data_IF_639717457676
#
_entry.id   IF_639717457676
#
_cell.length_a   1.000
_cell.length_b   1.000
_cell.length_c   1.000
_cell.angle_alpha   90.00
_cell.angle_beta   90.00
_cell.angle_gamma   90.00
#
_symmetry.space_group_name_H-M   'P 1'
#
loop_
_entity.id
_entity.type
_entity.pdbx_description
1 polymer ?
#
# COMPACT_ATOMS: atom_id res chain seq x y z
N UNK A 1 0.92 -47.63 -50.99
CA UNK A 1 2.22 -47.54 -50.69
C UNK A 1 2.68 -46.69 -49.83
N UNK A 2 2.67 -47.03 -48.32
CA UNK A 2 4.40 -47.27 -47.72
C UNK A 2 5.21 -45.99 -47.79
N UNK A 3 5.24 -45.70 -46.73
CA UNK A 3 5.91 -45.89 -45.56
C UNK A 3 6.17 -44.65 -44.48
N UNK A 4 5.62 -45.32 -43.23
CA UNK A 4 6.42 -44.59 -42.09
C UNK A 4 7.66 -44.49 -41.77
N UNK A 5 8.73 -43.21 -40.58
CA UNK A 5 9.30 -43.42 -40.32
C UNK A 5 9.50 -42.31 -39.67
N UNK A 6 8.90 -41.92 -38.39
CA UNK A 6 9.31 -42.47 -37.25
C UNK A 6 10.84 -41.22 -36.83
N UNK A 7 10.92 -40.31 -35.89
CA UNK A 7 11.60 -40.18 -34.76
C UNK A 7 12.82 -39.69 -34.99
N UNK A 8 13.26 -38.49 -34.21
CA UNK A 8 14.39 -37.91 -33.21
C UNK A 8 14.54 -36.92 -32.89
N UNK A 9 14.57 -36.83 -31.11
CA UNK A 9 14.95 -36.43 -30.11
C UNK A 9 15.18 -35.03 -30.17
N UNK A 10 14.32 -34.11 -29.82
CA UNK A 10 14.38 -32.60 -29.17
C UNK A 10 16.14 -32.68 -28.09
N UNK A 11 17.11 -32.62 -28.64
CA UNK A 11 18.20 -32.07 -28.14
C UNK A 11 18.05 -30.25 -27.64
N UNK A 12 17.84 -29.97 -26.36
CA UNK A 12 17.97 -28.75 -25.73
C UNK A 12 19.23 -28.19 -26.25
N UNK A 13 19.19 -27.35 -27.69
CA UNK A 13 20.22 -26.41 -28.25
C UNK A 13 19.70 -24.70 -27.40
N UNK A 14 20.75 -24.48 -26.46
CA UNK A 14 21.28 -23.01 -26.84
C UNK A 14 21.39 -22.33 -27.59
N UNK A 15 20.74 -21.49 -28.50
CA UNK A 15 21.08 -21.06 -29.66
C UNK A 15 21.56 -19.47 -29.12
N UNK A 16 22.80 -19.29 -30.02
CA UNK A 16 23.20 -17.64 -29.83
C UNK A 16 22.83 -16.14 -29.91
N UNK A 17 23.08 -16.16 -28.84
CA UNK A 17 22.21 -14.29 -28.70
C UNK A 17 22.50 -13.87 -29.88
N UNK A 18 21.45 -12.81 -30.42
CA UNK A 18 21.65 -12.14 -31.77
C UNK A 18 22.55 -10.69 -30.76
N UNK A 19 23.69 -10.28 -31.73
CA UNK A 19 24.37 -9.09 -31.94
C UNK A 19 23.45 -7.76 -32.38
N UNK A 20 23.09 -6.85 -31.36
CA UNK A 20 23.08 -5.19 -31.75
C UNK A 20 22.91 -4.49 -30.88
N UNK A 21 23.99 -3.38 -30.55
CA UNK A 21 23.99 -2.64 -29.21
C UNK A 21 23.23 -3.10 -27.99
N UNK A 22 24.45 -3.11 -26.50
CA UNK A 22 24.41 -3.26 -25.20
C UNK A 22 25.39 -1.75 -25.05
N UNK A 23 24.80 -1.12 -24.15
CA UNK A 23 25.63 -0.14 -22.99
C UNK A 23 27.06 -0.45 -23.12
N UNK A 24 28.18 -0.10 -23.12
CA UNK A 24 29.17 0.10 -22.35
C UNK A 24 29.36 -0.08 -20.90
N UNK A 25 28.85 -1.57 -20.31
CA UNK A 25 29.80 -1.76 -19.15
C UNK A 25 28.80 -3.44 -18.52
N UNK A 26 29.49 -4.20 -19.01
CA UNK A 26 29.12 -5.65 -18.81
C UNK A 26 30.41 -6.57 -18.65
N UNK A 27 31.01 -7.08 -17.90
CA UNK A 27 32.31 -7.29 -17.69
C UNK A 27 31.99 -8.75 -16.91
N UNK A 28 31.21 -10.00 -17.72
CA UNK A 28 31.35 -11.53 -16.88
C UNK A 28 30.90 -11.84 -15.58
N UNK A 29 29.88 -11.92 -15.25
CA UNK A 29 29.79 -12.60 -13.86
C UNK A 29 30.41 -13.90 -13.54
N UNK A 30 31.12 -14.31 -12.64
CA UNK A 30 31.58 -16.01 -12.67
C UNK A 30 31.56 -15.70 -11.00
N UNK A 31 30.47 -16.57 -10.04
CA UNK A 31 30.33 -17.17 -8.83
C UNK A 31 29.69 -16.02 -7.77
N UNK A 32 28.90 -16.59 -6.84
CA UNK A 32 28.21 -15.96 -5.64
C UNK A 32 29.40 -16.12 -4.78
N UNK A 33 29.95 -15.47 -4.13
CA UNK A 33 30.50 -15.43 -3.14
C UNK A 33 31.65 -15.09 -2.99
N UNK A 34 31.64 -13.66 -2.62
CA UNK A 34 32.60 -12.59 -2.43
C UNK A 34 33.70 -12.46 -3.60
N UNK A 35 34.15 -11.17 -3.93
CA UNK A 35 35.40 -10.64 -5.12
C UNK A 35 35.89 -10.08 -3.96
N UNK A 36 37.45 -10.54 -3.89
CA UNK A 36 38.50 -10.20 -3.89
C UNK A 36 39.73 -10.14 -4.84
N UNK A 37 39.82 -9.09 -5.18
CA UNK A 37 41.03 -8.91 -6.32
C UNK A 37 41.93 -7.59 -6.10
N UNK A 38 43.44 -8.03 -5.64
CA UNK A 38 44.13 -7.08 -5.67
C UNK A 38 45.78 -7.52 -6.49
N UNK A 39 45.45 -7.05 -7.31
CA UNK A 39 47.04 -6.90 -7.84
C UNK A 39 46.98 -5.56 -8.99
N UNK A 40 48.18 -4.40 -8.21
CA UNK A 40 47.99 -3.57 -9.56
C UNK A 40 48.94 -3.74 -10.74
N UNK A 41 48.82 -4.00 -11.43
CA UNK A 41 49.73 -4.12 -12.92
C UNK A 41 50.08 -2.82 -13.43
N UNK A 42 51.40 -2.71 -14.15
CA UNK A 42 51.95 -1.60 -14.05
C UNK A 42 51.73 -0.76 -15.30
N UNK A 43 51.11 -0.52 -16.02
CA UNK A 43 50.83 -0.24 -17.61
C UNK A 43 49.82 0.70 -17.52
N UNK A 44 50.69 2.26 -17.67
CA UNK A 44 49.92 3.15 -18.75
C UNK A 44 48.66 3.84 -18.37
N UNK A 45 48.06 4.20 -17.43
CA UNK A 45 46.93 5.20 -17.64
C UNK A 45 47.39 6.74 -16.56
N UNK A 46 47.47 7.74 -17.31
CA UNK A 46 47.48 9.01 -16.11
C UNK A 46 45.94 9.93 -15.66
N UNK A 47 45.48 8.40 -14.49
CA UNK A 47 44.34 9.23 -13.92
C UNK A 47 44.35 7.96 -12.62
N UNK A 48 44.91 7.75 -11.13
CA UNK A 48 43.97 7.25 -10.77
C UNK A 48 42.81 7.57 -9.85
N UNK A 49 42.02 7.11 -9.72
CA UNK A 49 40.55 7.65 -8.84
C UNK A 49 40.77 7.16 -8.12
N UNK A 50 39.84 7.77 -6.73
CA UNK A 50 39.77 7.85 -5.64
C UNK A 50 39.22 6.36 -5.19
N UNK A 51 40.26 5.71 -4.04
CA UNK A 51 39.57 4.11 -3.84
C UNK A 51 38.80 4.11 -2.40
N UNK A 52 37.89 3.42 -2.80
CA UNK A 52 36.37 3.84 -1.45
C UNK A 52 37.11 2.89 -0.48
N UNK A 53 37.45 3.74 0.48
CA UNK A 53 37.81 3.18 2.00
C UNK A 53 36.34 2.54 2.30
N UNK A 54 36.14 1.22 2.70
CA UNK A 54 35.05 0.43 3.92
C UNK A 54 35.59 0.37 5.35
N UNK A 55 34.43 1.07 6.10
CA UNK A 55 34.25 0.80 7.55
C UNK A 55 33.70 -0.50 8.09
N UNK A 56 34.83 -1.44 8.77
CA UNK A 56 34.96 -2.64 9.34
C UNK A 56 33.86 -2.75 10.64
N UNK A 57 33.07 -3.30 11.24
CA UNK A 57 32.70 -3.04 12.14
C UNK A 57 33.03 -3.18 13.57
N UNK A 58 34.29 -3.30 13.73
CA UNK A 58 35.63 -3.18 14.86
C UNK A 58 36.67 -2.58 14.56
N UNK A 59 37.35 -1.48 13.61
CA UNK A 59 37.76 -1.07 13.71
C UNK A 59 37.36 0.39 12.97
N UNK A 60 38.19 1.76 13.51
CA UNK A 60 37.87 2.70 12.76
C UNK A 60 39.04 3.12 11.99
N UNK A 61 39.14 2.56 11.01
CA UNK A 61 40.73 3.20 10.18
C UNK A 61 39.86 2.95 8.51
N UNK A 62 40.14 4.14 7.62
CA UNK A 62 40.17 4.15 6.47
C UNK A 62 41.73 4.21 5.93
N UNK A 63 42.29 3.28 4.86
CA UNK A 63 42.81 3.77 4.32
C UNK A 63 43.07 2.98 2.81
N UNK A 64 42.75 3.71 1.68
CA UNK A 64 44.20 4.96 1.21
C UNK A 64 43.86 5.53 -0.34
N UNK A 65 44.55 6.33 -0.19
CA UNK A 65 44.99 7.14 -1.53
C UNK A 65 46.26 7.02 -1.86
N UNK A 66 47.63 6.40 -2.95
CA UNK A 66 48.55 5.62 -3.05
C UNK A 66 49.01 7.22 -3.58
N UNK A 67 50.12 7.82 -3.12
CA UNK A 67 50.40 8.92 -4.02
C UNK A 67 51.69 8.32 -5.15
N UNK A 68 52.31 8.72 -5.81
CA UNK A 68 53.28 8.46 -7.12
C UNK A 68 54.69 8.67 -6.28
N UNK A 69 54.85 8.62 -5.31
CA UNK A 69 55.79 8.58 -3.74
C UNK A 69 55.86 6.93 -3.16
N UNK A 70 55.07 6.76 -3.00
CA UNK A 70 54.68 5.48 -1.92
C UNK A 70 54.25 6.13 -0.40
N UNK A 71 53.87 6.99 -0.33
CA UNK A 71 53.41 8.22 0.76
C UNK A 71 52.16 8.17 1.01
N UNK A 72 51.01 7.61 2.20
CA UNK A 72 49.71 8.09 2.29
C UNK A 72 49.46 8.98 3.24
N UNK A 73 48.22 9.60 2.52
CA UNK A 73 47.51 11.19 3.18
C UNK A 73 46.47 10.91 3.83
N UNK A 74 45.63 10.76 4.73
CA UNK A 74 44.77 10.60 5.12
C UNK A 74 43.51 11.80 5.22
N UNK A 75 42.43 10.69 4.59
CA UNK A 75 41.27 12.01 4.29
C UNK A 75 39.93 11.25 4.78
N UNK A 76 39.93 11.75 6.04
CA UNK A 76 38.43 11.66 6.36
C UNK A 76 38.54 10.30 7.39
N UNK A 77 37.31 10.31 8.50
CA UNK A 77 36.72 9.36 9.74
C UNK A 77 36.08 8.70 9.62
N UNK A 78 35.77 7.25 10.16
CA UNK A 78 34.64 7.11 10.72
C UNK A 78 33.88 7.44 11.74
N UNK A 79 33.49 8.23 12.04
CA UNK A 79 33.16 9.13 13.23
C UNK A 79 32.06 7.86 14.07
N UNK A 80 31.36 6.80 13.31
CA UNK A 80 30.23 6.19 13.89
C UNK A 80 30.34 4.99 14.53
N UNK A 81 30.21 4.00 15.45
CA UNK A 81 30.28 2.83 15.65
C UNK A 81 28.67 1.77 15.67
N UNK A 82 28.66 1.18 15.12
CA UNK A 82 27.31 0.33 15.34
C UNK A 82 26.77 0.09 16.53
N UNK A 83 25.46 0.40 16.86
CA UNK A 83 24.62 0.18 17.66
C UNK A 83 24.95 -0.98 18.95
N UNK A 84 25.15 -0.58 19.93
CA UNK A 84 26.32 -1.80 20.96
C UNK A 84 27.48 -1.52 20.95
N UNK A 85 28.16 -0.41 20.23
CA UNK A 85 29.18 -0.25 20.44
C UNK A 85 30.17 0.98 20.48
N UNK A 86 30.99 1.75 21.10
CA UNK A 86 31.44 2.95 21.56
C UNK A 86 32.93 3.33 20.84
N UNK A 87 33.05 4.40 19.90
CA UNK A 87 34.45 4.88 19.99
C UNK A 87 35.04 4.94 21.49
N UNK A 88 36.67 4.55 20.90
CA UNK A 88 37.53 5.01 22.09
C UNK A 88 38.39 5.74 21.31
N UNK A 89 38.27 7.30 21.61
CA UNK A 89 39.26 8.47 21.62
C UNK A 89 40.64 8.02 22.21
N UNK A 90 41.84 8.24 21.65
CA UNK A 90 43.32 8.50 22.60
C UNK A 90 43.83 9.69 22.57
N UNK A 91 44.55 10.17 23.59
CA UNK A 91 44.92 11.73 23.50
C UNK A 91 46.66 11.85 23.68
N UNK A 92 47.37 11.52 22.47
CA UNK A 92 48.39 11.50 22.49
C UNK A 92 49.47 10.24 22.69
N UNK A 93 49.23 8.45 22.01
CA UNK A 93 50.13 7.52 21.83
C UNK A 93 50.53 7.79 20.34
N UNK A 94 51.65 7.91 20.01
CA UNK A 94 52.26 7.92 18.47
C UNK A 94 51.99 6.26 17.97
N UNK A 95 51.68 5.19 18.30
CA UNK A 95 51.68 4.21 17.40
C UNK A 95 50.92 2.31 18.18
N UNK A 96 49.78 3.23 18.25
CA UNK A 96 48.44 2.15 18.84
C UNK A 96 46.77 2.13 18.06
N UNK A 97 46.46 1.61 17.32
CA UNK A 97 45.36 1.42 16.74
C UNK A 97 44.27 1.99 17.43
N UNK A 98 43.29 2.67 16.97
CA UNK A 98 41.71 2.87 17.47
C UNK A 98 40.62 1.73 17.04
N UNK A 99 39.85 1.79 17.66
CA UNK A 99 38.59 0.46 18.07
C UNK A 99 37.40 1.05 17.69
N UNK A 100 36.30 0.31 17.77
CA UNK A 100 35.24 0.03 18.56
C UNK A 100 35.38 -0.48 19.55
N UNK A 101 34.35 -0.57 20.47
CA UNK A 101 34.12 -1.56 21.99
C UNK A 101 33.27 -1.99 22.18
N UNK A 102 32.59 -3.42 22.17
CA UNK A 102 31.45 -3.82 22.42
C UNK A 102 31.38 -3.47 23.66
N UNK A 103 29.54 -2.78 24.53
CA UNK A 103 29.22 -2.69 25.56
C UNK A 103 29.28 -4.06 26.31
N UNK A 104 29.35 -5.21 25.67
CA UNK A 104 28.92 -6.19 26.70
C UNK A 104 30.58 -7.13 27.08
N UNK A 105 31.97 -6.35 26.58
CA UNK A 105 33.11 -7.00 26.94
C UNK A 105 33.96 -6.34 28.00
N UNK A 106 33.47 -5.07 28.74
CA UNK A 106 33.78 -4.32 30.01
C UNK A 106 34.17 -5.09 30.92
N UNK A 107 35.48 -5.50 31.47
CA UNK A 107 35.68 -6.24 32.24
C UNK A 107 35.44 -6.30 34.08
N UNK A 108 34.29 -5.21 34.18
CA UNK A 108 34.52 -4.80 35.54
C UNK A 108 32.63 -5.06 35.53
N UNK A 109 31.56 -5.70 35.84
CA UNK A 109 30.34 -5.55 36.14
C UNK A 109 29.06 -5.32 35.36
N UNK A 110 28.29 -6.04 34.90
CA UNK A 110 27.14 -6.01 34.68
C UNK A 110 26.64 -4.92 33.93
N UNK A 111 26.62 -5.26 32.53
CA UNK A 111 26.42 -4.57 31.08
C UNK A 111 25.74 -5.56 30.02
N UNK A 112 25.59 -6.55 31.03
CA UNK A 112 24.33 -7.69 29.86
C UNK A 112 22.93 -7.10 29.76
N UNK A 113 22.70 -7.24 28.74
CA UNK A 113 21.31 -6.67 27.96
C UNK A 113 20.72 -5.14 27.84
N UNK A 114 22.18 -4.27 27.86
CA UNK A 114 22.16 -3.04 27.41
C UNK A 114 22.24 -3.27 25.88
N UNK A 115 21.68 -1.97 25.16
CA UNK A 115 21.27 -1.42 23.71
C UNK A 115 21.98 -0.46 23.52
N UNK A 116 21.99 0.80 24.32
CA UNK A 116 23.23 1.91 24.06
C UNK A 116 23.81 1.89 25.20
N UNK A 117 24.98 2.44 25.63
CA UNK A 117 26.20 2.78 26.08
C UNK A 117 26.87 4.19 25.59
N UNK A 118 26.69 4.90 27.00
CA UNK A 118 27.51 6.39 27.26
C UNK A 118 28.93 5.66 27.79
N UNK A 119 30.41 6.38 26.92
CA UNK A 119 31.59 6.69 27.76
C UNK A 119 30.98 7.27 29.12
N UNK A 120 31.62 6.73 30.31
CA UNK A 120 31.96 7.60 31.38
C UNK A 120 33.05 8.75 31.32
N UNK A 121 32.80 9.52 31.83
CA UNK A 121 34.04 10.38 32.35
C UNK A 121 35.45 9.78 32.38
N UNK A 122 36.28 10.27 31.47
CA UNK A 122 37.77 9.92 31.75
C UNK A 122 38.30 10.92 32.25
N UNK A 123 38.72 10.27 33.71
CA UNK A 123 39.82 11.40 34.21
C UNK A 123 40.90 10.41 33.96
N UNK A 124 42.28 10.81 33.50
CA UNK A 124 43.20 11.03 32.69
C UNK A 124 44.26 10.82 33.80
N UNK A 125 44.31 9.43 34.60
CA UNK A 125 45.78 9.13 34.89
C UNK A 125 45.45 7.82 34.45
N UNK A 126 46.75 7.24 34.49
CA UNK A 126 47.09 5.64 33.12
C UNK A 126 46.64 4.66 33.27
N UNK A 127 45.94 4.33 34.41
CA UNK A 127 45.76 3.15 34.30
C UNK A 127 43.94 2.83 34.75
N UNK A 128 43.14 3.77 34.54
CA UNK A 128 41.53 3.61 35.31
C UNK A 128 40.89 3.09 34.07
N UNK A 129 40.36 2.14 34.49
CA UNK A 129 39.22 1.02 33.74
C UNK A 129 37.92 2.02 33.40
N UNK A 130 37.64 2.52 32.20
CA UNK A 130 36.32 3.41 31.50
C UNK A 130 35.60 2.45 31.84
N UNK A 131 34.79 3.01 32.87
CA UNK A 131 32.70 2.18 32.98
C UNK A 131 32.55 2.67 32.11
N UNK A 132 31.60 2.49 31.28
CA UNK A 132 30.40 2.83 30.64
C UNK A 132 28.95 2.99 31.50
N UNK A 133 28.42 3.43 31.14
CA UNK A 133 27.11 3.57 32.00
C UNK A 133 26.09 3.13 30.46
N UNK A 134 25.15 2.54 31.04
CA UNK A 134 24.08 1.87 30.24
C UNK A 134 22.93 3.09 29.92
N UNK A 135 22.53 3.70 29.08
CA UNK A 135 21.66 4.66 28.57
C UNK A 135 19.97 4.26 28.47
N UNK A 136 20.04 2.52 27.70
CA UNK A 136 18.89 1.99 27.22
C UNK A 136 19.44 0.69 27.41
N UNK A 137 18.25 -0.19 27.95
CA UNK A 137 18.63 -1.38 28.08
C UNK A 137 17.16 -2.05 26.63
N UNK A 138 17.87 -3.25 26.66
CA UNK A 138 17.04 -4.13 25.70
C UNK A 138 15.72 -4.38 26.37
N UNK A 139 14.74 -4.91 24.79
CA UNK A 139 13.63 -4.82 25.47
C UNK A 139 13.08 -5.75 26.55
N UNK A 140 12.32 -5.98 27.31
CA UNK A 140 12.35 -6.83 28.72
C UNK A 140 13.18 -6.79 29.83
N UNK A 141 13.92 -5.60 30.15
CA UNK A 141 14.77 -4.98 31.19
C UNK A 141 14.71 -3.27 31.17
N UNK A 142 15.13 -3.16 32.95
CA UNK A 142 14.71 -1.64 33.12
C UNK A 142 16.17 -1.41 33.98
N UNK A 143 16.58 -0.12 33.23
CA UNK A 143 17.59 0.41 33.59
C UNK A 143 17.70 0.84 35.48
N UNK A 144 18.68 0.49 35.97
CA UNK A 144 18.74 0.53 37.54
C UNK A 144 18.27 1.97 37.91
N UNK A 145 18.09 2.21 39.08
CA UNK A 145 17.98 4.07 39.63
C UNK A 145 19.43 4.59 39.03
N UNK A 146 20.46 4.11 39.00
CA UNK A 146 21.49 4.11 38.88
C UNK A 146 22.37 4.35 37.75
N UNK A 147 22.01 3.53 36.76
CA UNK A 147 21.99 3.63 35.59
C UNK A 147 22.84 2.91 35.04
N UNK A 148 23.55 1.54 36.11
CA UNK A 148 24.86 0.67 36.35
C UNK A 148 24.21 -0.57 35.43
N UNK A 149 22.98 -0.88 35.71
CA UNK A 149 22.72 -2.11 34.96
C UNK A 149 21.23 -2.05 34.89
N UNK A 150 21.14 -3.02 33.78
CA UNK A 150 20.13 -3.29 33.35
C UNK A 150 19.23 -4.75 34.64
N UNK A 151 18.50 -4.41 34.89
CA UNK A 151 17.35 -5.71 36.18
C UNK A 151 16.21 -6.15 34.83
N UNK A 152 15.70 -7.01 35.11
CA UNK A 152 15.07 -7.81 34.52
C UNK A 152 13.51 -7.08 35.11
N UNK A 153 12.53 -6.68 34.53
CA UNK A 153 11.17 -6.39 34.57
C UNK A 153 10.35 -7.87 35.25
N UNK A 154 10.45 -8.91 34.95
CA UNK A 154 9.85 -10.32 35.49
C UNK A 154 8.95 -10.15 36.68
N UNK A 155 9.93 -8.99 38.03
CA UNK A 155 9.47 -9.37 39.38
C UNK A 155 8.09 -8.06 39.42
N UNK A 156 8.16 -6.97 38.26
CA UNK A 156 7.75 -5.78 38.73
C UNK A 156 6.47 -5.75 37.48
N UNK A 157 4.92 -5.96 38.21
CA UNK A 157 3.81 -5.71 37.56
C UNK A 157 3.96 -6.13 35.86
N UNK A 158 3.45 -7.55 35.73
CA UNK A 158 3.61 -7.78 33.98
C UNK A 158 2.74 -7.00 33.10
N UNK A 159 1.92 -5.95 33.51
CA UNK A 159 1.01 -5.09 32.61
C UNK A 159 1.38 -3.67 32.99
N UNK A 160 2.07 -2.74 31.90
CA UNK A 160 2.20 -1.65 32.26
C UNK A 160 1.27 -0.90 31.12
N UNK A 161 0.33 -0.07 31.27
CA UNK A 161 -0.76 0.48 30.43
C UNK A 161 0.12 1.47 29.75
N UNK A 162 -0.08 1.16 27.55
CA UNK A 162 1.22 1.85 27.15
C UNK A 162 1.70 0.85 26.54
N UNK A 163 2.29 -0.14 27.13
CA UNK A 163 3.06 -0.90 26.63
C UNK A 163 3.07 -2.05 25.77
N UNK A 164 3.19 -2.50 25.17
CA UNK A 164 2.56 -3.98 24.31
C UNK A 164 1.11 -3.72 23.70
N UNK A 165 1.15 -2.84 23.46
CA UNK A 165 -0.23 -2.53 23.04
C UNK A 165 -1.66 -2.35 23.78
N UNK A 166 -1.08 -2.78 25.31
CA UNK A 166 -2.10 -3.02 25.91
C UNK A 166 -2.56 -1.43 26.79
N UNK A 167 -3.20 -0.94 26.46
CA UNK A 167 -4.48 0.35 26.69
C UNK A 167 -5.09 0.35 28.21
N UNK A 168 -5.38 -0.75 28.86
CA UNK A 168 -5.37 -0.93 30.24
C UNK A 168 -5.19 -2.54 31.01
N UNK A 169 -4.32 -2.18 32.54
CA UNK A 169 -4.06 -3.38 32.98
C UNK A 169 -5.02 -4.30 33.55
N UNK A 170 -5.28 -5.54 33.86
CA UNK A 170 -6.34 -5.44 35.33
C UNK A 170 -5.57 -5.34 36.62
N UNK A 171 -6.78 -5.42 37.42
CA UNK A 171 -6.34 -4.64 38.83
C UNK A 171 -4.97 -5.58 39.75
N UNK A 172 -5.06 -7.16 39.36
CA UNK A 172 -4.24 -7.73 40.17
C UNK A 172 -2.75 -7.83 38.93
N UNK A 173 -2.62 -7.01 37.90
CA UNK A 173 -1.59 -7.15 37.27
C UNK A 173 -1.51 -8.12 36.60
N UNK A 174 -2.12 -9.21 36.53
CA UNK A 174 -1.70 -10.37 36.00
C UNK A 174 -0.97 -10.46 34.35
N UNK A 175 -1.95 -9.22 33.95
CA UNK A 175 -1.62 -9.03 32.34
C UNK A 175 -2.61 -8.19 31.71
N UNK A 176 -2.81 -7.76 30.31
CA UNK A 176 -3.49 -6.76 29.94
C UNK A 176 -5.32 -7.10 29.89
N UNK A 177 -6.29 -5.98 30.28
CA UNK A 177 -7.88 -5.74 30.29
C UNK A 177 -8.11 -5.46 29.23
N UNK A 178 -7.38 -4.53 28.50
CA UNK A 178 -7.91 -3.93 27.12
C UNK A 178 -6.92 -3.81 26.31
N UNK A 179 -6.54 -3.76 24.81
CA UNK A 179 -5.83 -3.55 23.69
C UNK A 179 -6.44 -1.90 23.26
N UNK A 180 -5.12 -1.20 22.49
CA UNK A 180 -5.15 -0.30 21.34
C UNK A 180 -5.72 -1.07 20.28
N UNK A 181 -6.68 -0.04 19.58
CA UNK A 181 -7.47 -0.02 18.10
C UNK A 181 -6.00 -1.01 17.21
N UNK A 182 -6.99 -2.24 16.84
CA UNK A 182 -5.70 -3.19 15.88
C UNK A 182 -5.11 -4.38 16.76
N UNK A 183 -5.46 -4.28 17.66
CA UNK A 183 -4.93 -5.29 18.84
C UNK A 183 -6.18 -6.04 19.85
N UNK A 184 -6.14 -7.34 20.04
CA UNK A 184 -7.26 -8.13 21.07
C UNK A 184 -6.68 -8.39 22.01
N UNK A 185 -7.32 -9.31 22.79
CA UNK A 185 -6.56 -9.82 24.10
C UNK A 185 -6.14 -11.69 23.65
N UNK A 186 -5.23 -11.93 23.72
CA UNK A 186 -5.18 -13.28 23.40
C UNK A 186 -4.01 -14.08 24.83
N UNK A 187 -4.24 -15.00 25.25
CA UNK A 187 -3.78 -15.02 26.68
C UNK A 187 -3.07 -14.12 27.41
N UNK A 188 -3.84 -13.41 27.89
CA UNK A 188 -3.50 -11.61 28.56
C UNK A 188 -2.61 -10.86 28.12
N UNK A 189 -2.16 -10.94 26.99
CA UNK A 189 -1.44 -10.35 25.73
C UNK A 189 -2.20 -9.95 24.69
N UNK A 190 -1.78 -8.74 24.52
CA UNK A 190 -2.46 -8.04 23.08
C UNK A 190 -1.72 -8.49 22.22
N UNK A 191 -2.12 -9.12 21.20
CA UNK A 191 -1.68 -9.57 19.89
C UNK A 191 -2.65 -8.66 19.03
N UNK A 192 -1.99 -8.73 17.62
CA UNK A 192 -2.80 -8.16 16.20
C UNK A 192 -4.00 -8.65 15.96
N UNK A 193 -5.30 -8.03 15.78
CA UNK A 193 -6.40 -8.84 15.45
C UNK A 193 -6.39 -9.86 14.37
N UNK A 194 -6.87 -10.81 13.99
CA UNK A 194 -6.98 -11.54 12.79
C UNK A 194 -7.40 -11.15 11.69
N UNK A 195 -6.16 -11.38 10.76
CA UNK A 195 -6.60 -10.71 9.54
C UNK A 195 -7.58 -10.05 8.75
N UNK A 196 -7.71 -8.38 8.30
CA UNK A 196 -9.07 -8.08 7.75
C UNK A 196 -9.71 -7.45 8.58
N UNK A 197 -9.28 -7.48 10.42
CA UNK A 197 -9.86 -6.86 11.26
C UNK A 197 -9.09 -5.35 11.34
N UNK A 198 -10.02 -4.72 11.62
CA UNK A 198 -9.91 -3.20 12.17
C UNK A 198 -9.99 -3.16 13.70
N UNK A 199 -10.78 -3.82 14.10
CA UNK A 199 -10.80 -3.54 15.61
C UNK A 199 -11.97 -5.29 15.66
N UNK A 200 -10.58 -5.76 16.62
CA UNK A 200 -11.24 -6.80 17.70
C UNK A 200 -11.64 -6.64 18.91
N UNK A 201 -11.87 -7.51 19.83
CA UNK A 201 -12.46 -6.97 21.29
C UNK A 201 -11.87 -7.57 22.06
N UNK A 202 -12.38 -8.09 23.18
CA UNK A 202 -11.27 -8.75 24.06
C UNK A 202 -11.08 -10.41 23.71
N UNK A 203 -10.71 -10.54 22.71
CA UNK A 203 -10.38 -11.62 21.70
C UNK A 203 -9.80 -11.00 20.47
N UNK A 204 -8.38 -11.82 20.53
CA UNK A 204 -7.78 -11.09 18.77
C UNK A 204 -8.67 -11.72 17.57
N UNK A 205 -9.26 -12.88 18.18
CA UNK A 205 -9.77 -14.26 16.94
C UNK A 205 -11.14 -13.36 16.71
N UNK A 206 -11.95 -12.93 17.39
CA UNK A 206 -12.91 -12.35 17.45
C UNK A 206 -12.94 -11.21 16.78
N UNK A 207 -13.74 -10.21 16.18
CA UNK A 207 -13.05 -9.07 15.02
C UNK A 207 -14.85 -8.20 15.19
N UNK A 208 -14.35 -6.79 15.88
CA UNK A 208 -15.95 -6.03 15.73
C UNK A 208 -15.67 -4.99 14.56
N UNK A 209 -14.73 -4.92 13.74
CA UNK A 209 -15.27 -4.39 12.81
C UNK A 209 -14.19 -4.65 11.58
N UNK A 210 -14.21 -4.30 10.35
CA UNK A 210 -13.33 -4.80 9.62
C UNK A 210 -12.82 -3.84 7.91
N UNK A 211 -11.58 -4.03 7.75
CA UNK A 211 -11.24 -3.00 6.72
C UNK A 211 -11.48 -2.94 5.88
N UNK A 212 -11.69 -4.21 5.00
CA UNK A 212 -12.02 -4.23 3.69
C UNK A 212 -13.22 -5.44 3.39
N UNK A 213 -14.24 -5.36 4.56
CA UNK A 213 -14.25 -6.97 4.59
C UNK A 213 -15.76 -7.02 4.94
N UNK A 214 -16.57 -7.87 5.25
CA UNK A 214 -18.27 -7.69 5.86
C UNK A 214 -17.53 -8.66 7.25
N UNK A 215 -18.25 -8.24 8.24
CA UNK A 215 -17.89 -8.63 9.46
C UNK A 215 -19.16 -10.40 9.60
N UNK A 216 -18.87 -11.22 9.61
CA UNK A 216 -19.90 -12.36 10.05
C UNK A 216 -19.26 -13.39 10.60
N UNK A 217 -20.10 -13.80 12.03
CA UNK A 217 -19.88 -14.60 12.64
C UNK A 217 -18.56 -14.08 12.90
N UNK A 218 -18.45 -13.03 14.16
CA UNK A 218 -16.93 -12.62 14.49
C UNK A 218 -15.68 -12.55 13.79
N UNK A 219 -15.81 -12.60 12.49
CA UNK A 219 -14.86 -12.89 11.45
C UNK A 219 -15.30 -12.29 10.24
N UNK A 220 -13.80 -11.55 9.58
CA UNK A 220 -14.01 -10.44 8.42
C UNK A 220 -13.76 -11.80 7.20
N UNK A 221 -15.30 -11.66 6.44
CA UNK A 221 -14.66 -12.68 5.11
C UNK A 221 -15.00 -11.03 4.24
N UNK A 222 -14.29 -11.60 3.24
CA UNK A 222 -14.18 -10.90 1.53
C UNK A 222 -15.21 -10.57 1.34
N UNK A 223 -15.92 -10.01 0.64
CA UNK A 223 -16.89 -9.11 0.13
C UNK A 223 -17.28 -10.11 -0.99
N UNK A 224 -16.49 -10.83 -1.43
CA UNK A 224 -16.89 -11.54 -2.87
C UNK A 224 -17.39 -12.66 -2.26
N UNK A 225 -17.49 -13.42 -1.15
CA UNK A 225 -17.93 -14.87 -0.49
C UNK A 225 -19.58 -15.26 -0.25
N UNK A 226 -20.18 -13.94 0.13
CA UNK A 226 -21.42 -13.99 -0.11
C UNK A 226 -22.42 -14.32 -1.53
N UNK A 227 -23.20 -15.49 -1.37
CA UNK A 227 -23.75 -15.94 -3.01
C UNK A 227 -24.25 -14.60 -4.06
N UNK A 228 -24.57 -13.68 -3.00
CA UNK A 228 -25.02 -12.41 -4.31
C UNK A 228 -24.10 -11.66 -4.46
N UNK A 229 -22.78 -11.63 -3.80
CA UNK A 229 -21.95 -10.38 -3.17
C UNK A 229 -20.54 -11.08 -4.50
N UNK A 230 -20.54 -11.74 -5.68
CA UNK A 230 -19.85 -12.13 -6.49
C UNK A 230 -19.11 -11.04 -7.24
N UNK A 231 -17.79 -10.63 -7.37
CA UNK A 231 -16.98 -9.74 -8.07
C UNK A 231 -16.95 -8.67 -7.08
N UNK A 232 -17.26 -8.37 -6.16
CA UNK A 232 -17.34 -7.19 -5.15
C UNK A 232 -16.06 -7.45 -4.55
N UNK A 233 -15.57 -5.75 -5.12
CA UNK A 233 -14.07 -5.38 -4.28
C UNK A 233 -13.89 -5.05 -2.98
N UNK A 234 -15.11 -4.08 -3.04
CA UNK A 234 -15.66 -3.10 -1.99
C UNK A 234 -16.84 -3.04 -1.20
N UNK A 235 -17.38 -3.34 -0.27
CA UNK A 235 -18.56 -3.73 0.61
C UNK A 235 -18.84 -2.45 1.69
N UNK A 236 -19.73 -2.48 2.41
CA UNK A 236 -20.45 -1.72 2.98
C UNK A 236 -20.92 -2.95 4.37
N UNK A 237 -20.48 -2.64 5.66
CA UNK A 237 -21.15 -3.78 6.45
C UNK A 237 -22.27 -3.02 7.23
N UNK A 238 -23.34 -3.93 7.42
CA UNK A 238 -24.29 -3.79 8.31
C UNK A 238 -24.35 -3.00 9.28
N UNK A 239 -23.16 -3.06 10.09
CA UNK A 239 -22.69 -2.12 11.06
C UNK A 239 -22.53 -0.57 10.96
N UNK A 240 -21.92 -0.14 9.35
CA UNK A 240 -21.76 0.34 8.66
C UNK A 240 -23.17 1.33 8.60
N UNK A 241 -24.12 0.40 8.10
CA UNK A 241 -25.32 0.99 7.18
C UNK A 241 -26.73 1.31 9.05
N UNK A 242 -26.59 0.59 9.76
CA UNK A 242 -27.24 0.83 10.77
C UNK A 242 -27.87 -0.09 11.02
N UNK A 243 -28.12 -1.41 9.48
CA UNK A 243 -29.25 -2.28 9.12
C UNK A 243 -28.58 -3.82 9.61
N UNK A 244 -29.40 -4.28 10.34
CA UNK A 244 -28.97 -5.81 10.86
C UNK A 244 -28.33 -6.96 9.90
N UNK A 245 -29.08 -6.54 8.88
CA UNK A 245 -29.13 -8.19 8.12
C UNK A 245 -28.14 -8.43 6.74
N UNK A 246 -27.80 -7.24 6.25
CA UNK A 246 -26.82 -7.18 4.61
C UNK A 246 -25.65 -6.58 4.24
N UNK A 247 -24.70 -6.50 4.27
CA UNK A 247 -23.70 -6.04 3.44
C UNK A 247 -24.23 -5.61 2.14
N UNK A 248 -23.60 -4.41 1.83
CA UNK A 248 -23.92 -3.78 0.36
C UNK A 248 -22.24 -3.83 -0.48
N UNK A 249 -22.78 -4.30 -1.52
CA UNK A 249 -21.72 -4.05 -2.68
C UNK A 249 -21.34 -2.88 -3.02
N UNK A 250 -20.00 -1.98 -2.93
CA UNK A 250 -20.17 -0.41 -3.31
C UNK A 250 -19.27 -0.23 -4.63
N UNK A 251 -18.38 -1.54 -4.50
CA UNK A 251 -17.56 -1.07 -5.87
C UNK A 251 -17.68 -2.52 -6.93
N UNK A 252 -17.36 -2.99 -7.80
CA UNK A 252 -17.22 -4.40 -8.08
C UNK A 252 -15.89 -4.65 -9.13
N UNK A 253 -15.54 -5.66 -9.82
CA UNK A 253 -14.30 -5.69 -10.24
C UNK A 253 -14.45 -6.70 -11.50
N UNK A 254 -13.69 -6.73 -12.67
CA UNK A 254 -13.88 -7.75 -13.73
C UNK A 254 -15.62 -7.08 -14.32
N UNK A 255 -15.82 -8.09 -14.84
CA UNK A 255 -17.76 -8.08 -15.39
C UNK A 255 -18.83 -8.03 -14.69
N UNK A 256 -18.53 -7.52 -13.34
CA UNK A 256 -19.94 -7.33 -12.11
C UNK A 256 -20.27 -5.99 -12.21
N UNK A 257 -21.49 -5.86 -11.24
CA UNK A 257 -21.82 -4.52 -11.64
C UNK A 257 -23.18 -4.99 -9.96
N UNK A 258 -23.35 -3.39 -9.57
CA UNK A 258 -23.55 -3.49 -8.42
C UNK A 258 -25.33 -3.02 -8.70
N UNK A 259 -26.10 -3.48 -7.99
CA UNK A 259 -27.61 -3.10 -8.06
C UNK A 259 -27.92 -1.78 -7.13
N UNK A 260 -29.57 -1.71 -7.48
CA UNK A 260 -30.22 -0.50 -6.24
C UNK A 260 -29.99 -1.09 -5.27
N UNK A 261 -30.12 -2.73 -4.78
CA UNK A 261 -30.40 -2.82 -3.79
C UNK A 261 -28.58 -3.49 -2.81
N UNK A 262 -27.88 -2.76 -3.67
CA UNK A 262 -26.34 -3.48 -3.20
C UNK A 262 -25.41 -4.61 -3.42
N UNK A 263 -26.53 -5.98 -4.22
CA UNK A 263 -25.73 -6.93 -4.34
C UNK A 263 -25.10 -6.85 -6.00
N UNK A 264 -24.90 -8.20 -6.39
CA UNK A 264 -24.09 -7.69 -7.68
C UNK A 264 -24.31 -8.53 -9.09
N UNK A 265 -24.26 -8.56 -10.23
CA UNK A 265 -24.68 -9.14 -11.14
C UNK A 265 -23.68 -9.23 -12.28
N UNK A 266 -23.33 -10.08 -13.19
CA UNK A 266 -22.67 -9.69 -14.11
C UNK A 266 -22.87 -9.30 -15.27
N UNK A 267 -21.60 -8.61 -15.84
CA UNK A 267 -22.70 -8.27 -16.98
C UNK A 267 -22.98 -8.77 -18.40
N UNK A 268 -24.28 -8.57 -18.79
CA UNK A 268 -24.73 -9.20 -20.00
C UNK A 268 -25.26 -8.56 -21.20
N UNK A 269 -23.93 -7.24 -21.38
CA UNK A 269 -24.19 -6.40 -22.78
C UNK A 269 -23.01 -7.52 -23.41
N UNK A 270 -24.03 -7.55 -24.67
CA UNK A 270 -22.55 -8.39 -25.19
C UNK A 270 -21.48 -7.15 -25.66
N UNK A 271 -20.24 -7.76 -25.96
CA UNK A 271 -18.88 -7.40 -26.11
C UNK A 271 -18.33 -6.41 -24.73
N UNK A 272 -19.10 -6.61 -23.72
CA UNK A 272 -18.81 -5.23 -22.39
C UNK A 272 -17.84 -6.44 -21.61
N UNK A 273 -17.32 -5.47 -21.06
CA UNK A 273 -16.25 -5.62 -20.28
C UNK A 273 -16.66 -5.53 -19.00
N UNK A 274 -16.82 -3.58 -18.83
CA UNK A 274 -17.51 -3.49 -17.54
C UNK A 274 -18.96 -3.17 -17.74
N UNK A 275 -19.73 -2.97 -16.73
CA UNK A 275 -20.88 -2.49 -16.41
C UNK A 275 -21.04 -1.91 -15.63
N UNK A 276 -22.42 -0.86 -15.11
CA UNK A 276 -22.41 0.26 -14.18
C UNK A 276 -23.95 -0.37 -14.30
N UNK A 277 -24.57 0.29 -12.95
CA UNK A 277 -26.11 0.52 -12.96
C UNK A 277 -26.33 1.67 -13.12
N UNK A 278 -27.28 2.06 -13.83
CA UNK A 278 -27.73 3.74 -13.79
C UNK A 278 -29.41 3.19 -13.78
N UNK A 279 -30.18 3.16 -12.45
CA UNK A 279 -31.82 3.51 -12.31
C UNK A 279 -32.16 2.14 -12.46
N UNK A 280 -31.79 1.58 -11.88
CA UNK A 280 -32.30 -0.63 -12.28
C UNK A 280 -32.01 -0.70 -13.66
N UNK A 281 -31.04 -0.43 -14.61
CA UNK A 281 -30.75 -0.85 -15.83
C UNK A 281 -29.29 -0.84 -15.79
N UNK A 282 -28.51 -2.26 -16.67
CA UNK A 282 -27.07 -2.67 -17.08
C UNK A 282 -26.91 -1.79 -18.13
N UNK A 283 -25.76 -1.02 -18.11
CA UNK A 283 -25.07 -0.17 -19.12
C UNK A 283 -23.67 -0.31 -19.22
N UNK A 284 -23.27 -0.89 -20.58
CA UNK A 284 -22.00 -0.98 -20.72
C UNK A 284 -20.78 0.60 -20.24
N UNK A 285 -19.90 0.09 -20.12
CA UNK A 285 -18.94 1.37 -19.86
C UNK A 285 -17.59 1.17 -20.04
N UNK A 286 -17.43 -0.29 -20.52
CA UNK A 286 -16.19 -0.55 -21.29
C UNK A 286 -16.42 -1.63 -22.39
N UNK A 287 -15.84 -1.75 -23.34
CA UNK A 287 -16.01 -2.73 -24.53
C UNK A 287 -14.80 -3.85 -24.44
N UNK A 288 -15.00 -4.79 -25.13
CA UNK A 288 -13.88 -5.58 -25.51
C UNK A 288 -13.09 -4.62 -26.80
N UNK A 289 -12.06 -5.68 -27.31
CA UNK A 289 -11.41 -4.62 -28.17
C UNK A 289 -12.25 -4.34 -29.72
N UNK A 290 -11.74 -3.42 -30.90
CA UNK A 290 -12.81 -3.18 -31.61
C UNK A 290 -14.00 -2.63 -31.84
N UNK A 291 -14.63 -2.14 -30.40
CA UNK A 291 -15.39 -1.55 -29.89
C UNK A 291 -15.53 -0.72 -29.04
N UNK A 292 -16.47 0.15 -28.65
CA UNK A 292 -16.73 1.57 -28.04
C UNK A 292 -18.23 1.93 -27.82
N UNK A 293 -18.53 2.72 -26.36
CA UNK A 293 -19.91 2.33 -25.84
C UNK A 293 -20.49 3.54 -26.15
N UNK A 294 -21.54 3.49 -27.15
CA UNK A 294 -22.70 4.53 -27.37
C UNK A 294 -24.37 3.88 -26.48
N UNK A 295 -24.48 5.02 -26.16
CA UNK A 295 -26.38 4.81 -25.78
C UNK A 295 -25.87 3.05 -24.57
N UNK A 296 -25.19 3.03 -23.62
CA UNK A 296 -25.14 2.24 -22.87
C UNK A 296 -24.57 0.59 -23.95
N UNK A 297 -24.36 0.50 -25.04
CA UNK A 297 -23.85 -0.73 -25.80
C UNK A 297 -22.76 -0.61 -26.54
N UNK A 298 -22.40 -1.72 -26.57
CA UNK A 298 -21.07 -1.87 -27.92
C UNK A 298 -21.24 -1.91 -28.92
N UNK A 299 -20.82 -0.53 -29.74
CA UNK A 299 -21.33 -0.94 -31.19
C UNK A 299 -19.76 -0.67 -31.64
N UNK A 300 -19.27 -1.66 -32.77
CA UNK A 300 -18.19 -1.96 -33.63
C UNK A 300 -17.10 -0.62 -34.20
N UNK A 301 -16.05 -0.64 -33.57
CA UNK A 301 -15.50 1.03 -33.99
C UNK A 301 -15.41 1.23 -35.74
N UNK A 302 -16.25 1.60 -36.41
CA UNK A 302 -16.03 2.53 -37.58
C UNK A 302 -15.65 3.86 -37.28
N UNK A 303 -14.43 4.51 -37.81
CA UNK A 303 -13.69 5.07 -37.72
C UNK A 303 -14.72 6.57 -38.42
N UNK A 304 -15.95 7.51 -37.55
CA UNK A 304 -17.27 7.89 -38.31
C UNK A 304 -16.43 9.14 -38.63
N UNK A 305 -16.17 9.01 -40.45
CA UNK A 305 -16.41 10.24 -40.95
C UNK A 305 -17.85 10.75 -41.87
N UNK A 306 -17.89 11.85 -41.51
CA UNK A 306 -19.74 12.46 -42.00
C UNK A 306 -19.87 13.14 -40.68
N UNK A 307 -20.55 14.15 -40.97
CA UNK A 307 -21.39 14.84 -40.34
C UNK A 307 -22.67 14.70 -39.32
N UNK A 308 -23.53 13.36 -40.49
CA UNK A 308 -24.83 12.93 -39.97
C UNK A 308 -24.19 11.85 -38.45
N UNK A 309 -22.88 11.81 -38.34
CA UNK A 309 -22.33 10.46 -37.28
C UNK A 309 -22.33 10.64 -36.01
N UNK A 310 -23.06 10.13 -35.48
CA UNK A 310 -22.93 9.91 -34.04
C UNK A 310 -22.12 8.89 -33.75
N UNK A 311 -21.51 9.20 -32.23
CA UNK A 311 -20.27 8.28 -31.41
C UNK A 311 -19.05 8.92 -31.03
N UNK A 312 -18.01 8.15 -31.00
CA UNK A 312 -16.44 8.39 -30.51
C UNK A 312 -15.77 9.01 -31.43
N UNK A 313 -15.27 10.44 -31.44
CA UNK A 313 -14.14 10.80 -32.22
C UNK A 313 -12.63 10.57 -31.66
N UNK A 314 -12.41 10.28 -30.50
CA UNK A 314 -11.25 9.91 -29.41
C UNK A 314 -11.57 9.23 -28.57
N UNK A 315 -10.70 7.84 -28.63
CA UNK A 315 -10.59 6.83 -27.38
C UNK A 315 -10.00 6.09 -27.63
N UNK A 316 -9.56 5.40 -26.46
CA UNK A 316 -9.02 4.30 -26.36
C UNK A 316 -9.47 3.06 -26.42
N UNK A 317 -9.22 1.58 -26.46
CA UNK A 317 -9.70 0.43 -27.07
C UNK A 317 -10.27 0.40 -25.98
N UNK A 318 -11.31 0.00 -25.88
CA UNK A 318 -13.10 0.02 -25.32
C UNK A 318 -13.48 0.88 -24.54
N UNK A 319 -12.86 2.08 -24.73
CA UNK A 319 -13.59 3.92 -23.53
C UNK A 319 -13.66 5.18 -24.94
N UNK A 320 -14.22 5.67 -24.97
CA UNK A 320 -14.27 6.93 -25.37
C UNK A 320 -13.81 8.33 -24.54
N UNK A 321 -12.82 9.23 -25.64
CA UNK A 321 -12.86 10.41 -24.93
C UNK A 321 -12.94 11.47 -25.35
N UNK A 322 -13.86 11.56 -26.49
CA UNK A 322 -14.56 12.35 -26.90
C UNK A 322 -15.32 12.52 -28.30
N UNK A 323 -16.53 12.58 -27.95
CA UNK A 323 -17.84 12.53 -28.95
C UNK A 323 -18.18 13.47 -29.65
N UNK A 324 -18.75 12.93 -30.64
CA UNK A 324 -19.14 13.34 -32.18
C UNK A 324 -20.67 13.75 -32.18
N UNK A 325 -21.24 14.57 -32.83
CA UNK A 325 -22.59 14.46 -33.25
C UNK A 325 -23.72 15.25 -32.13
N UNK A 326 -24.85 15.82 -33.25
CA UNK A 326 -26.05 16.50 -32.55
C UNK A 326 -26.52 15.79 -31.27
N UNK A 327 -26.67 16.20 -30.02
CA UNK A 327 -27.04 15.75 -28.74
C UNK A 327 -26.56 14.60 -28.27
N UNK A 328 -25.37 14.53 -28.82
CA UNK A 328 -24.32 13.56 -27.97
C UNK A 328 -23.47 14.39 -27.09
N UNK A 329 -23.02 13.70 -26.01
CA UNK A 329 -22.57 14.41 -24.81
C UNK A 329 -21.44 12.91 -24.13
N UNK A 330 -20.30 13.62 -23.79
CA UNK A 330 -19.58 12.89 -23.16
C UNK A 330 -19.93 12.49 -21.91
N UNK A 331 -19.77 11.03 -20.92
CA UNK A 331 -20.11 11.03 -19.56
C UNK A 331 -18.90 9.73 -19.27
N UNK A 332 -18.49 9.58 -18.79
CA UNK A 332 -17.62 8.39 -18.23
C UNK A 332 -17.14 7.31 -18.87
N UNK A 333 -16.37 7.95 -19.93
CA UNK A 333 -15.41 7.20 -20.95
C UNK A 333 -16.80 6.71 -22.08
N UNK A 334 -18.02 6.81 -21.64
CA UNK A 334 -19.03 6.71 -22.56
C UNK A 334 -19.36 7.96 -23.67
N UNK A 335 -20.40 8.04 -24.67
CA UNK A 335 -20.48 8.87 -25.85
C UNK A 335 -22.45 8.35 -25.25
N UNK A 336 -23.17 9.44 -25.18
CA UNK A 336 -24.22 9.10 -24.77
C UNK A 336 -25.52 10.42 -25.44
N UNK A 337 -26.73 9.96 -25.90
CA UNK A 337 -27.20 10.43 -26.71
C UNK A 337 -28.86 10.88 -25.81
N UNK A 338 -28.54 12.54 -25.70
CA UNK A 338 -29.54 13.31 -25.09
C UNK A 338 -30.81 13.03 -24.78
N UNK A 339 -31.44 12.30 -26.34
CA UNK A 339 -32.76 12.25 -26.54
C UNK A 339 -32.48 10.45 -26.34
N UNK A 340 -31.86 9.96 -26.20
CA UNK A 340 -31.79 8.81 -25.19
C UNK A 340 -32.54 8.26 -24.81
N UNK A 341 -32.99 7.10 -24.33
CA UNK A 341 -33.61 6.67 -22.45
C UNK A 341 -32.60 7.18 -21.47
N UNK A 342 -31.09 6.73 -22.00
CA UNK A 342 -30.30 6.61 -20.92
C UNK A 342 -29.56 8.36 -20.50
N UNK A 343 -29.37 8.96 -22.21
CA UNK A 343 -28.88 10.18 -21.46
C UNK A 343 -30.14 11.29 -21.05
N UNK A 344 -30.97 11.05 -20.91
CA UNK A 344 -32.39 11.82 -20.70
C UNK A 344 -32.01 11.55 -19.42
N UNK A 345 -32.13 10.78 -19.18
CA UNK A 345 -31.60 9.54 -16.96
C UNK A 345 -30.30 10.77 -16.46
N UNK A 346 -29.37 11.43 -17.32
CA UNK A 346 -28.07 12.11 -17.09
C UNK A 346 -28.16 13.44 -17.20
N UNK A 347 -28.38 13.89 -18.35
CA UNK A 347 -28.04 15.10 -18.45
C UNK A 347 -29.74 15.72 -18.83
N UNK A 348 -29.86 16.67 -18.34
CA UNK A 348 -30.72 18.15 -19.07
C UNK A 348 -30.55 18.97 -20.19
N UNK A 349 -29.51 19.37 -20.16
CA UNK A 349 -28.64 20.77 -20.84
C UNK A 349 -27.25 20.02 -21.25
N UNK A 350 -26.66 20.17 -22.35
CA UNK A 350 -25.29 20.42 -23.15
C UNK A 350 -24.90 21.29 -23.63
N UNK A 351 -23.24 21.45 -23.14
CA UNK A 351 -22.65 22.42 -24.28
C UNK A 351 -22.39 21.91 -25.83
N UNK A 352 -23.20 22.17 -26.24
CA UNK A 352 -23.03 21.87 -28.10
C UNK A 352 -21.71 21.99 -28.72
N UNK A 353 -20.26 23.02 -28.23
CA UNK A 353 -19.44 22.38 -28.59
C UNK A 353 -18.04 21.85 -28.12
N UNK A 354 -18.65 21.69 -26.71
CA UNK A 354 -17.54 20.88 -26.01
C UNK A 354 -18.01 19.17 -25.81
N UNK A 355 -19.36 19.16 -25.95
CA UNK A 355 -20.09 18.10 -25.90
C UNK A 355 -20.00 17.47 -24.28
N UNK A 356 -20.17 18.47 -23.38
CA UNK A 356 -19.75 18.10 -21.93
C UNK A 356 -21.30 18.63 -21.40
N UNK A 357 -22.09 17.35 -20.90
CA UNK A 357 -23.59 17.63 -19.48
C UNK A 357 -22.99 18.94 -18.73
N UNK A 358 -23.88 20.11 -18.89
CA UNK A 358 -23.50 21.26 -17.65
C UNK A 358 -24.85 21.64 -17.17
N UNK A 359 -25.68 20.81 -16.93
CA UNK A 359 -26.78 20.62 -16.26
C UNK A 359 -27.48 19.20 -16.11
N UNK A 360 -27.44 18.85 -15.08
CA UNK A 360 -27.27 17.46 -14.64
C UNK A 360 -28.88 16.59 -14.07
N UNK A 361 -28.90 15.25 -14.02
CA UNK A 361 -30.42 15.32 -13.43
C UNK A 361 -30.35 14.56 -12.06
N UNK A 362 -31.21 14.80 -10.98
CA UNK A 362 -30.98 14.11 -9.91
C UNK A 362 -29.93 12.69 -9.50
N UNK A 363 -29.18 12.74 -9.13
CA UNK A 363 -28.20 11.93 -8.91
C UNK A 363 -26.76 11.85 -9.12
N UNK A 364 -26.28 12.69 -10.37
CA UNK A 364 -25.47 13.46 -10.42
C UNK A 364 -25.43 15.00 -10.25
N UNK A 365 -23.79 14.90 -10.12
CA UNK A 365 -23.04 16.43 -9.54
C UNK A 365 -22.81 16.92 -11.17
N UNK A 366 -23.01 18.24 -11.60
CA UNK A 366 -22.12 18.94 -12.42
C UNK A 366 -20.79 19.43 -11.99
N UNK A 367 -19.87 18.69 -13.17
CA UNK A 367 -18.16 19.10 -13.38
C UNK A 367 -17.83 19.55 -13.85
N UNK A 368 -16.40 20.34 -14.03
CA UNK A 368 -15.90 20.37 -15.03
C UNK A 368 -15.60 19.80 -16.22
N UNK A 369 -15.99 18.06 -15.82
CA UNK A 369 -15.44 17.38 -16.76
C UNK A 369 -17.27 16.79 -17.28
N UNK A 370 -18.34 17.11 -16.86
CA UNK A 370 -19.79 17.16 -16.84
C UNK A 370 -20.24 16.55 -15.90
N UNK A 371 -21.31 15.41 -15.85
CA UNK A 371 -22.13 15.05 -15.06
C UNK A 371 -21.26 13.78 -14.16
N UNK A 372 -20.77 14.06 -13.01
CA UNK A 372 -20.40 12.13 -12.89
C UNK A 372 -21.54 12.17 -11.06
N UNK A 373 -21.69 10.76 -11.26
CA UNK A 373 -22.49 9.83 -10.55
C UNK A 373 -22.32 10.37 -9.29
N UNK A 374 -23.20 10.36 -8.01
CA UNK A 374 -23.02 10.25 -6.72
C UNK A 374 -22.57 9.07 -6.25
N UNK A 375 -21.78 8.72 -5.51
CA UNK A 375 -21.09 7.77 -4.97
C UNK A 375 -22.13 6.59 -4.38
N UNK A 376 -23.01 7.14 -3.56
CA UNK A 376 -24.19 6.95 -2.09
C UNK A 376 -25.42 6.45 -3.51
N UNK A 377 -25.42 5.05 -3.15
CA UNK A 377 -26.61 5.15 -4.29
C UNK A 377 -27.92 5.57 -3.72
N UNK A 378 -29.21 5.84 -4.53
CA UNK A 378 -30.11 6.76 -4.84
C UNK A 378 -29.91 8.35 -3.61
N UNK A 379 -28.50 8.38 -4.05
CA UNK A 379 -28.75 9.77 -4.14
C UNK A 379 -29.20 10.72 -4.83
N UNK A 380 -29.62 11.86 -3.96
CA UNK A 380 -30.60 13.13 -5.15
C UNK A 380 -29.62 14.18 -5.60
N UNK A 381 -28.29 14.19 -4.80
CA UNK A 381 -27.52 15.56 -5.31
C UNK A 381 -26.20 14.90 -4.12
N UNK A 382 -24.66 15.25 -4.09
CA UNK A 382 -23.93 14.96 -3.75
C UNK A 382 -23.20 16.41 -3.28
N UNK A 383 -21.82 16.12 -2.41
CA UNK A 383 -21.36 17.43 -2.36
C UNK A 383 -19.61 17.41 -3.14
N UNK A 384 -19.03 17.99 -2.90
CA UNK A 384 -18.02 18.27 -3.47
C UNK A 384 -16.84 16.87 -3.80
N UNK A 385 -16.94 16.41 -2.80
CA UNK A 385 -16.78 14.48 -2.74
C UNK A 385 -18.11 14.07 -2.72
N UNK A 386 -17.85 13.49 -4.30
CA UNK A 386 -18.84 12.61 -4.74
C UNK A 386 -19.60 11.44 -3.64
N UNK A 387 -18.79 11.11 -2.42
CA UNK A 387 -18.62 10.36 -1.80
C UNK A 387 -19.58 10.42 -0.62
N UNK A 388 -20.55 11.49 -0.42
CA UNK A 388 -20.82 12.58 0.34
C UNK A 388 -22.28 12.72 0.00
N UNK A 389 -22.96 12.32 0.39
CA UNK A 389 -24.56 12.72 -0.21
C UNK A 389 -24.87 13.97 0.45
N UNK A 390 -25.87 14.98 -0.25
CA UNK A 390 -26.36 16.33 0.15
C UNK A 390 -28.02 15.92 0.93
N UNK A 391 -28.50 15.59 -0.07
CA UNK A 391 -30.06 15.01 0.01
C UNK A 391 -29.90 13.63 -0.82
N UNK A 392 -31.27 12.57 -0.36
CA UNK A 392 -31.57 11.61 -1.14
C UNK A 392 -32.84 11.85 -2.19
N UNK A 393 -32.60 10.49 -3.05
CA UNK A 393 -33.86 11.05 -4.09
C UNK A 393 -35.08 10.42 -3.40
N UNK A 394 -36.41 11.01 -3.85
CA UNK A 394 -37.78 10.85 -3.35
C UNK A 394 -38.59 9.72 -2.75
N UNK A 395 -38.66 9.24 -2.11
CA UNK A 395 -39.12 8.03 -1.80
C UNK A 395 -37.63 7.39 -0.83
N UNK A 396 -36.87 7.78 -0.82
CA UNK A 396 -35.43 7.16 -0.28
C UNK A 396 -35.54 8.03 1.32
N UNK A 397 -35.29 7.96 2.59
CA UNK A 397 -34.61 8.30 4.30
C UNK A 397 -32.81 8.21 4.06
N UNK A 398 -32.63 9.55 4.53
CA UNK A 398 -31.09 9.42 4.38
C UNK A 398 -30.81 8.12 5.97
N UNK A 399 -29.44 7.67 5.81
CA UNK A 399 -29.07 7.39 6.90
C UNK A 399 -27.78 7.70 7.37
N UNK A 400 -27.58 8.44 8.20
CA UNK A 400 -26.36 9.12 8.69
C UNK A 400 -25.02 8.84 9.39
N UNK A 401 -24.27 9.37 9.55
CA UNK A 401 -23.01 8.76 9.92
C UNK A 401 -22.07 10.34 10.55
N UNK A 402 -21.73 10.25 11.71
CA UNK A 402 -21.33 11.62 11.77
C UNK A 402 -22.09 13.43 11.36
N UNK A 403 -23.48 13.24 11.00
CA UNK A 403 -24.21 14.28 10.72
C UNK A 403 -23.95 14.17 9.15
N UNK A 404 -23.25 13.09 8.13
CA UNK A 404 -23.44 13.20 7.02
C UNK A 404 -24.09 11.63 6.56
N UNK A 405 -24.69 12.28 5.23
CA UNK A 405 -25.20 11.12 4.33
C UNK A 405 -24.79 10.36 4.48
N UNK A 406 -24.54 8.78 4.41
CA UNK A 406 -23.54 7.71 4.10
C UNK A 406 -24.66 6.82 3.51
N UNK A 407 -25.61 6.44 2.81
CA UNK A 407 -26.53 5.71 2.51
C UNK A 407 -28.00 6.47 2.48
N UNK A 408 -28.73 6.24 1.35
CA UNK A 408 -30.46 6.67 0.97
C UNK A 408 -31.08 5.03 0.79
N UNK A 409 -31.60 4.78 2.20
CA UNK A 409 -32.54 3.60 1.95
C UNK A 409 -33.91 4.12 1.70
N UNK A 410 -34.20 2.95 1.09
CA UNK A 410 -36.01 3.09 0.85
C UNK A 410 -36.56 3.26 1.75
N UNK A 411 -37.81 4.20 2.02
CA UNK A 411 -38.50 4.44 2.80
C UNK A 411 -39.46 2.93 2.90
N UNK A 412 -39.50 2.51 4.02
CA UNK A 412 -40.68 1.42 4.53
C UNK A 412 -41.75 2.18 4.01
N UNK A 413 -42.76 1.57 3.03
CA UNK A 413 -44.30 1.71 2.66
C UNK A 413 -44.71 1.74 4.07
N UNK A 414 -45.77 2.30 4.74
CA UNK A 414 -46.38 2.48 5.69
C UNK A 414 -47.63 1.55 5.59
#
# INVERSE_FOLDING_TARGET
MLALGSLLAACLGFGPCPTDNPPADCLMCISNTVPLCIMCDRLRRPSLGPVDGVCTSDRAKIHDACTDTGLFQDFGLCMYCAPGWFLHGYVNLTEAEGGCFRCDNVQAGGIDHCDLCTPGNMNVTANQVVRATCTKCKAGYQLSAKGDACTDISGEAKCKAGQQKCKTCKSDNSGCATCDNGYGLKSASCVVCAENCLLCNSDADVCTSCTKSVLKDGKCVSCDQDTNMAGCSTCLSPADMGTANKARCTVTSGDYWVRDDGTTAKCTVENCVRCMNLFGKEYCTTCINDYFVLDGACVKYYKLSGEDKKGCSDGVVGMCRSCVGQSIFWFADTCLDMTGTIGKTICKAMNQTSHICTDCTPGFRATSYGCQQCSVINCADCTADLRLCSSCLSGYTPVTKDGKIVACDKALSS
#
